data_IF_398609339339
#
_entry.id   IF_398609339339
#
_cell.length_a   1.000
_cell.length_b   1.000
_cell.length_c   1.000
_cell.angle_alpha   90.00
_cell.angle_beta   90.00
_cell.angle_gamma   90.00
#
_symmetry.space_group_name_H-M   'P 1'
#
loop_
_entity.id
_entity.type
_entity.pdbx_description
1 polymer ?
#
# COMPACT_ATOMS: atom_id res chain seq x y z
N UNK A 1 2.41 22.00 -17.14
CA UNK A 1 1.91 21.36 -16.46
C UNK A 1 1.99 19.58 -16.73
N UNK A 2 3.25 18.92 -16.32
CA UNK A 2 3.39 17.43 -17.01
C UNK A 2 2.17 16.63 -16.24
N UNK A 3 1.70 15.49 -17.40
CA UNK A 3 0.71 14.44 -16.97
C UNK A 3 1.07 13.39 -16.32
N UNK A 4 1.57 13.72 -14.64
CA UNK A 4 1.87 13.00 -13.92
C UNK A 4 0.47 11.71 -13.42
N UNK A 5 -0.57 12.15 -13.79
CA UNK A 5 -1.81 10.76 -13.30
C UNK A 5 -1.43 10.29 -13.81
N UNK A 6 -1.66 10.40 -15.93
CA UNK A 6 -1.70 10.00 -16.90
C UNK A 6 -0.64 9.00 -16.75
N UNK A 7 0.64 9.36 -16.45
CA UNK A 7 1.89 8.43 -16.92
C UNK A 7 1.48 7.43 -15.33
N UNK A 8 1.34 7.79 -13.94
CA UNK A 8 0.86 6.82 -13.38
C UNK A 8 -0.06 5.58 -13.56
N UNK A 9 -1.50 6.00 -14.34
CA UNK A 9 -2.18 5.46 -14.76
C UNK A 9 -1.59 4.00 -15.78
N UNK A 10 -0.52 4.54 -16.78
CA UNK A 10 -0.01 3.78 -17.41
C UNK A 10 1.23 2.26 -16.80
N UNK A 11 1.68 2.94 -15.88
CA UNK A 11 2.40 2.53 -14.76
C UNK A 11 1.95 1.44 -14.05
N UNK A 12 0.51 1.51 -13.84
CA UNK A 12 -0.53 0.72 -13.04
C UNK A 12 -0.73 -0.31 -13.94
N UNK A 13 -1.30 0.10 -15.31
CA UNK A 13 -1.51 -1.15 -16.40
C UNK A 13 -0.40 -2.04 -16.65
N UNK A 14 1.08 -1.31 -17.11
CA UNK A 14 2.35 -1.99 -16.74
C UNK A 14 2.45 -2.93 -15.93
N UNK A 15 2.69 -2.90 -14.85
CA UNK A 15 2.35 -3.64 -13.71
C UNK A 15 1.39 -4.68 -13.34
N UNK A 16 0.18 -4.38 -13.60
CA UNK A 16 -0.96 -5.31 -13.62
C UNK A 16 -0.77 -6.53 -14.75
N UNK A 17 0.14 -6.06 -16.43
CA UNK A 17 0.11 -6.67 -16.76
C UNK A 17 1.36 -7.76 -16.54
N UNK A 18 2.44 -7.33 -15.99
CA UNK A 18 3.73 -8.26 -15.52
C UNK A 18 3.12 -9.04 -14.20
N UNK A 19 2.34 -8.35 -13.30
CA UNK A 19 2.16 -9.51 -12.40
C UNK A 19 1.24 -10.68 -12.76
N UNK A 20 0.41 -10.64 -14.14
CA UNK A 20 -0.71 -11.75 -14.70
C UNK A 20 0.41 -12.57 -15.09
N UNK A 21 2.06 -11.94 -15.71
CA UNK A 21 2.91 -12.72 -16.69
C UNK A 21 3.69 -13.64 -15.57
N UNK A 22 3.87 -13.06 -13.77
CA UNK A 22 4.60 -13.77 -13.11
C UNK A 22 6.07 -12.62 -13.20
N UNK A 23 5.97 -11.77 -14.18
CA UNK A 23 7.08 -10.87 -14.11
C UNK A 23 7.44 -9.96 -12.94
N UNK A 24 7.74 -10.50 -11.99
CA UNK A 24 7.21 -9.23 -10.83
C UNK A 24 8.96 -8.30 -10.54
N UNK A 25 10.26 -8.73 -10.84
CA UNK A 25 10.75 -7.52 -11.03
C UNK A 25 10.69 -6.41 -11.96
N UNK A 26 9.58 -6.81 -12.89
CA UNK A 26 9.26 -5.92 -13.89
C UNK A 26 8.01 -4.95 -13.04
N UNK A 27 7.10 -5.90 -12.49
CA UNK A 27 5.62 -5.53 -11.37
C UNK A 27 6.62 -4.39 -10.70
N UNK A 28 7.43 -4.70 -9.83
CA UNK A 28 8.18 -3.78 -8.81
C UNK A 28 8.36 -2.15 -9.53
N UNK A 29 9.51 -2.49 -10.81
CA UNK A 29 9.89 -1.21 -11.09
C UNK A 29 8.87 -0.19 -11.43
N UNK A 30 7.22 -1.06 -12.22
CA UNK A 30 5.98 -0.52 -12.70
C UNK A 30 5.44 0.52 -11.12
N UNK A 31 5.60 -0.37 -10.30
CA UNK A 31 4.50 0.00 -8.99
C UNK A 31 5.72 1.29 -8.31
N UNK A 32 6.98 1.14 -8.55
CA UNK A 32 7.47 2.39 -7.67
C UNK A 32 7.59 3.51 -8.71
N UNK A 33 7.70 3.53 -10.33
CA UNK A 33 7.53 4.37 -10.92
C UNK A 33 5.82 5.00 -10.84
N UNK A 34 4.77 4.50 -10.49
CA UNK A 34 3.55 4.81 -10.43
C UNK A 34 3.72 5.85 -9.09
N UNK A 35 3.96 5.06 -7.73
CA UNK A 35 4.37 5.94 -6.27
C UNK A 35 5.04 7.38 -6.72
N UNK A 36 6.30 7.62 -7.81
CA UNK A 36 7.22 8.40 -8.03
C UNK A 36 6.18 9.87 -8.82
N UNK A 37 5.26 8.80 -9.67
CA UNK A 37 4.62 9.94 -10.54
C UNK A 37 3.33 10.59 -9.48
N UNK A 38 2.82 9.43 -8.64
CA UNK A 38 1.93 10.16 -7.76
C UNK A 38 2.46 11.39 -6.12
N UNK A 39 3.64 10.87 -5.81
CA UNK A 39 4.10 11.85 -5.12
C UNK A 39 4.75 13.27 -6.00
N UNK A 40 5.37 13.14 -7.06
CA UNK A 40 5.53 14.48 -8.03
C UNK A 40 3.89 15.22 -8.43
N UNK A 41 3.17 14.48 -8.59
CA UNK A 41 1.59 15.17 -8.48
C UNK A 41 1.36 15.63 -7.25
N UNK A 42 1.51 15.38 -5.91
CA UNK A 42 1.03 15.67 -4.63
C UNK A 42 1.34 16.57 -4.69
N UNK A 43 2.60 17.00 -4.78
CA UNK A 43 3.85 17.96 -4.66
C UNK A 43 3.34 19.16 -6.07
N UNK A 44 2.92 18.97 -6.54
CA UNK A 44 3.00 19.75 -7.25
C UNK A 44 1.62 20.64 -7.48
N UNK A 45 0.48 19.76 -6.98
CA UNK A 45 -0.68 20.55 -6.71
C UNK A 45 -0.83 20.96 -5.32
N UNK A 46 0.11 20.83 -4.51
CA UNK A 46 0.10 21.28 -2.58
C UNK A 46 -0.20 20.87 -2.10
N UNK A 47 -0.67 18.83 -1.76
CA UNK A 47 -1.42 18.56 -1.60
C UNK A 47 -0.90 18.30 0.16
N UNK A 48 -1.91 17.98 0.69
CA UNK A 48 -1.40 18.01 2.35
C UNK A 48 -0.73 16.18 2.76
N UNK A 49 0.21 16.14 3.62
CA UNK A 49 1.39 15.04 4.00
C UNK A 49 0.28 13.90 3.88
N UNK A 50 -1.05 14.01 4.44
CA UNK A 50 -1.81 12.84 5.19
C UNK A 50 -2.29 12.69 3.47
N UNK A 51 -2.83 13.33 2.63
CA UNK A 51 -3.61 13.13 0.95
C UNK A 51 -2.10 12.69 0.28
N UNK A 52 -0.81 12.59 0.49
CA UNK A 52 0.38 12.53 -0.25
C UNK A 52 0.52 10.98 0.20
N UNK A 53 0.65 11.24 1.20
CA UNK A 53 0.67 9.14 1.98
C UNK A 53 -0.71 8.57 1.20
N UNK A 54 -1.69 9.22 1.30
CA UNK A 54 -2.90 8.00 0.51
C UNK A 54 -2.50 7.83 -0.64
N UNK A 55 -1.95 8.64 -2.04
CA UNK A 55 -1.21 8.37 -3.04
C UNK A 55 -0.04 7.22 -2.86
N UNK A 56 0.62 7.30 -1.95
CA UNK A 56 2.18 6.98 -2.14
C UNK A 56 1.61 5.55 -2.07
N UNK A 57 0.65 4.85 -0.82
CA UNK A 57 0.17 4.23 -0.43
C UNK A 57 -0.93 3.44 -1.20
N UNK A 58 -1.43 3.71 -2.49
CA UNK A 58 -1.95 3.04 -3.00
C UNK A 58 -1.44 1.91 -4.05
N UNK A 59 -0.55 2.17 -4.64
CA UNK A 59 0.49 0.95 -5.42
C UNK A 59 1.05 -0.14 -4.28
N UNK A 60 0.56 0.05 -2.86
CA UNK A 60 1.21 -1.16 -2.12
C UNK A 60 0.14 -2.30 -2.05
N UNK A 61 -1.01 -1.99 -2.11
CA UNK A 61 -1.98 -2.83 -2.24
C UNK A 61 -1.46 -3.90 -3.45
N UNK A 62 -0.93 -3.85 -4.63
CA UNK A 62 -0.46 -4.56 -5.37
C UNK A 62 1.12 -4.82 -5.39
N UNK A 63 1.91 -4.22 -4.58
CA UNK A 63 3.13 -4.90 -4.14
C UNK A 63 2.81 -5.89 -2.73
N UNK A 64 1.49 -5.52 -1.97
CA UNK A 64 1.27 -6.54 -0.90
C UNK A 64 0.81 -7.64 -1.92
N UNK A 65 -0.25 -8.22 -2.95
CA UNK A 65 -0.34 -9.31 -3.52
C UNK A 65 0.53 -9.91 -4.51
N UNK A 66 1.63 -9.08 -4.55
CA UNK A 66 3.30 -9.57 -5.74
C UNK A 66 3.72 -10.48 -4.34
N UNK A 67 3.78 -10.10 -3.24
CA UNK A 67 4.35 -10.62 -2.27
C UNK A 67 3.57 -12.15 -1.67
N UNK A 68 2.27 -11.53 -1.28
CA UNK A 68 1.44 -12.69 -1.46
C UNK A 68 1.66 -13.92 -2.21
N UNK A 69 2.12 -13.78 -3.52
CA UNK A 69 2.10 -14.74 -4.44
C UNK A 69 3.37 -15.19 -4.68
N UNK A 70 4.81 -14.69 -3.95
CA UNK A 70 5.77 -15.18 -3.76
C UNK A 70 5.85 -15.75 -2.19
N UNK A 71 4.69 -15.82 -1.38
CA UNK A 71 4.96 -16.78 -0.09
C UNK A 71 5.54 -16.62 1.05
N UNK A 72 5.74 -14.40 0.63
CA UNK A 72 6.29 -13.88 1.95
C UNK A 72 5.00 -13.16 2.43
N UNK A 73 4.73 -13.30 3.28
CA UNK A 73 2.74 -13.20 3.76
C UNK A 73 2.80 -11.75 4.27
N UNK A 74 4.10 -12.16 5.41
CA UNK A 74 4.55 -11.29 6.65
C UNK A 74 4.43 -10.08 6.14
N UNK A 75 5.44 -9.62 4.76
CA UNK A 75 5.87 -8.33 3.98
C UNK A 75 4.29 -7.94 3.28
N UNK A 76 4.15 -8.55 2.48
CA UNK A 76 3.02 -8.98 2.30
C UNK A 76 1.83 -8.15 3.51
N UNK A 77 1.51 -8.18 4.33
CA UNK A 77 0.51 -7.77 5.75
C UNK A 77 1.18 -6.32 5.95
N UNK A 78 2.66 -6.28 5.72
CA UNK A 78 3.05 -4.75 6.11
C UNK A 78 2.49 -3.92 4.98
N UNK A 79 2.68 -4.10 3.64
CA UNK A 79 1.92 -3.39 2.25
C UNK A 79 0.65 -3.23 2.71
N UNK A 80 0.04 -3.94 3.03
CA UNK A 80 -1.51 -4.02 3.37
C UNK A 80 -1.93 -2.99 4.63
N UNK A 81 -1.28 -3.47 5.13
CA UNK A 81 -1.16 -2.39 6.88
C UNK A 81 -0.93 -0.69 6.47
N UNK A 82 0.07 -0.57 5.80
CA UNK A 82 0.31 0.84 5.51
C UNK A 82 -0.87 1.62 4.62
N UNK A 83 -1.47 0.92 3.73
CA UNK A 83 -2.34 1.14 3.33
C UNK A 83 -3.72 1.49 3.62
N UNK A 84 -3.68 0.95 4.66
CA UNK A 84 -4.94 1.10 5.51
C UNK A 84 -4.60 2.13 6.32
N UNK A 85 -3.53 2.17 6.83
CA UNK A 85 -3.16 3.18 8.22
C UNK A 85 -3.36 4.65 7.44
N UNK A 86 -2.65 4.62 5.97
CA UNK A 86 -3.12 6.35 5.12
C UNK A 86 -4.12 6.68 5.22
N UNK A 87 -4.77 5.60 4.60
CA UNK A 87 -6.86 5.61 4.19
C UNK A 87 -7.67 5.93 5.80
N UNK A 88 -7.20 5.69 6.77
CA UNK A 88 -7.40 5.99 8.06
C UNK A 88 -7.44 7.16 8.40
N UNK A 89 -6.47 7.57 8.70
CA UNK A 89 -5.65 8.62 8.93
C UNK A 89 -6.06 9.73 8.11
N UNK A 90 -6.83 9.70 6.61
CA UNK A 90 -7.63 10.17 5.70
C UNK A 90 -8.90 10.53 5.75
N UNK A 91 -9.35 9.87 6.68
CA UNK A 91 -10.85 9.46 7.25
C UNK A 91 -11.44 8.68 5.85
N UNK A 92 -10.89 8.41 4.98
CA UNK A 92 -11.21 7.64 3.75
C UNK A 92 -12.37 5.89 4.01
N UNK A 93 -13.39 5.70 3.38
CA UNK A 93 -13.43 4.48 3.02
C UNK A 93 -12.91 3.73 4.03
N UNK A 94 -13.09 2.76 4.53
CA UNK A 94 -12.24 1.21 5.07
C UNK A 94 -12.60 0.06 5.06
N UNK A 95 -14.14 -0.19 4.83
CA UNK A 95 -14.97 -1.49 4.67
C UNK A 95 -13.63 -2.78 3.83
N UNK A 96 -13.57 -2.66 2.33
CA UNK A 96 -12.97 -3.29 1.74
C UNK A 96 -11.47 -3.14 2.01
N UNK A 97 -10.95 -2.24 2.16
CA UNK A 97 -9.06 -2.96 2.86
C UNK A 97 -9.02 -3.35 4.10
N UNK A 98 -10.25 -3.19 5.13
CA UNK A 98 -10.26 -3.86 6.68
C UNK A 98 -10.54 -5.45 6.07
N UNK A 99 -11.76 -5.62 5.19
CA UNK A 99 -11.67 -6.84 5.33
C UNK A 99 -10.56 -7.75 4.03
N UNK A 100 -9.78 -7.23 3.07
CA UNK A 100 -8.23 -7.55 2.88
C UNK A 100 -7.12 -7.57 3.94
N UNK A 101 -7.43 -6.48 4.92
CA UNK A 101 -6.42 -6.64 6.16
C UNK A 101 -6.64 -7.71 6.66
N UNK A 102 -7.43 -8.33 7.14
CA UNK A 102 -8.11 -9.51 7.90
C UNK A 102 -7.39 -10.88 7.40
N UNK A 103 -7.60 -10.63 5.95
CA UNK A 103 -7.30 -11.90 5.21
C UNK A 103 -6.03 -12.20 5.30
N UNK A 104 -5.01 -11.29 5.20
CA UNK A 104 -3.46 -10.90 4.72
C UNK A 104 -2.76 -11.31 6.52
N UNK A 105 -3.59 -10.49 7.11
CA UNK A 105 -3.32 -10.69 8.92
C UNK A 105 -3.15 -12.19 9.01
N UNK A 106 -4.60 -13.06 8.98
CA UNK A 106 -4.62 -14.69 8.79
C UNK A 106 -3.46 -15.25 8.19
N UNK A 107 -3.19 -14.62 6.90
CA UNK A 107 -1.96 -15.45 6.33
C UNK A 107 -0.37 -15.35 6.43
N UNK A 108 -0.40 -14.13 7.33
CA UNK A 108 1.16 -14.14 7.97
C UNK A 108 1.05 -14.79 8.97
N UNK A 109 -0.10 -15.24 9.70
CA UNK A 109 0.09 -16.11 11.17
C UNK A 109 0.80 -15.80 11.89
N UNK A 110 0.48 -14.42 12.38
CA UNK A 110 0.72 -13.65 13.77
C UNK A 110 0.11 -14.12 14.92
N UNK A 111 1.15 -13.97 15.94
CA UNK A 111 0.53 -14.28 17.31
C UNK A 111 -0.68 -13.06 17.85
N UNK A 112 -1.19 -12.43 17.20
CA UNK A 112 -2.21 -11.28 18.17
C UNK A 112 -3.67 -11.61 17.03
N UNK A 113 -3.98 -11.69 17.73
CA UNK A 113 -6.13 -11.27 17.36
C UNK A 113 -6.12 -10.28 16.26
N UNK A 114 -6.62 -10.76 15.19
CA UNK A 114 -6.97 -9.11 14.12
C UNK A 114 -7.57 -7.83 14.96
N UNK A 115 -8.26 -8.14 15.49
CA UNK A 115 -8.78 -7.36 16.41
C UNK A 115 -7.68 -6.16 17.76
N UNK A 116 -7.28 -6.51 17.74
CA UNK A 116 -5.57 -6.46 18.52
C UNK A 116 -4.91 -5.69 17.52
N UNK A 117 -4.43 -6.48 16.73
CA UNK A 117 -3.98 -6.02 15.61
C UNK A 117 -4.36 -4.39 14.84
N UNK A 118 -5.47 -4.82 14.56
CA UNK A 118 -6.52 -3.38 14.23
C UNK A 118 -6.42 -2.52 15.09
N UNK A 119 -6.42 -2.16 16.12
CA UNK A 119 -6.70 -1.53 17.18
C UNK A 119 -4.83 -0.89 17.36
N UNK A 120 -3.89 -1.40 17.32
CA UNK A 120 -2.56 -1.09 16.86
C UNK A 120 -2.42 -0.17 16.08
N UNK A 121 -3.40 -0.65 15.21
CA UNK A 121 -2.89 0.59 13.71
C UNK A 121 -3.53 1.55 13.93
N UNK A 122 -4.67 1.34 14.37
CA UNK A 122 -5.28 2.87 14.66
C UNK A 122 -4.63 3.61 15.37
N UNK A 123 -3.99 3.14 16.20
CA UNK A 123 -2.89 3.94 17.37
C UNK A 123 -1.71 4.56 17.00
N UNK A 124 -1.38 4.19 15.29
CA UNK A 124 -0.22 4.00 14.96
C UNK A 124 0.15 5.91 15.03
N UNK A 125 1.14 6.64 15.70
CA UNK A 125 1.07 8.01 15.70
C UNK A 125 1.57 8.33 14.10
N UNK A 126 2.45 7.85 13.34
CA UNK A 126 3.14 8.27 12.08
C UNK A 126 2.32 6.92 11.33
N UNK A 127 1.77 7.05 10.41
CA UNK A 127 1.10 6.15 9.17
C UNK A 127 2.36 6.33 7.89
N UNK A 128 3.79 7.12 7.66
CA UNK A 128 4.03 6.41 7.24
C UNK A 128 4.90 5.02 6.91
N UNK A 129 5.48 4.77 5.70
CA UNK A 129 5.31 3.18 5.36
C UNK A 129 6.92 2.22 6.48
N UNK A 130 7.83 3.06 6.98
CA UNK A 130 8.65 2.70 7.65
C UNK A 130 8.12 2.31 9.28
N UNK A 131 7.33 2.98 9.91
CA UNK A 131 6.92 3.22 10.86
C UNK A 131 5.52 2.06 11.22
N UNK A 132 4.50 1.92 10.26
CA UNK A 132 3.74 1.08 9.72
C UNK A 132 4.48 -0.90 9.96
N UNK A 133 5.46 -0.51 8.75
CA UNK A 133 6.40 -1.88 8.70
C UNK A 133 6.90 -2.41 10.03
N UNK A 134 7.33 -1.23 10.91
CA UNK A 134 7.70 -1.99 11.88
C UNK A 134 6.81 -2.20 13.27
N UNK A 135 5.53 -1.49 13.05
CA UNK A 135 4.50 -1.87 14.19
C UNK A 135 4.27 -3.73 13.75
N UNK A 136 3.78 -3.82 12.28
CA UNK A 136 3.91 -5.39 11.79
C UNK A 136 5.43 -5.82 12.24
N UNK A 137 5.37 -6.50 12.99
CA UNK A 137 5.85 -7.75 13.64
C UNK A 137 5.36 -9.22 14.00
#
# INVERSE_FOLDING_TARGET
>A
MEDYLGRAAYEKQSAKIAIKEKRFDDAWRHLSNQKDCYLRHASQMGFSVVDALVLDSSPHEDMANILRLEGRHLEALQHISYTYATNFKAKRPLTTLEKKLSTYHKRADINSTFSAFLNNLKKAQSADFVSIRDLVK
#
